data_IF_311350197587
#
_entry.id   IF_311350197587
#
_cell.length_a   1.000
_cell.length_b   1.000
_cell.length_c   1.000
_cell.angle_alpha   90.00
_cell.angle_beta   90.00
_cell.angle_gamma   90.00
#
_symmetry.space_group_name_H-M   'P 1'
#
loop_
_entity.id
_entity.type
_entity.pdbx_description
1 polymer ?
#
# COMPACT_ATOMS: atom_id res chain seq x y z
N UNK A 1 0.59 17.15 16.47
CA UNK A 1 -0.24 15.37 15.58
C UNK A 1 1.10 14.89 15.56
N UNK A 2 1.13 13.48 15.82
CA UNK A 2 1.16 12.56 15.74
C UNK A 2 1.47 11.37 14.97
N UNK A 3 2.57 11.03 14.10
CA UNK A 3 2.41 10.14 12.88
C UNK A 3 1.95 8.91 13.92
N UNK A 4 1.06 8.05 13.27
CA UNK A 4 0.41 6.63 14.15
C UNK A 4 1.37 5.35 13.28
N UNK A 5 2.09 5.47 12.22
CA UNK A 5 2.84 4.59 11.67
C UNK A 5 4.01 4.41 12.24
N UNK A 6 4.80 5.31 13.16
CA UNK A 6 5.98 5.73 13.69
C UNK A 6 6.34 6.51 15.03
N UNK A 7 4.80 6.86 15.68
CA UNK A 7 4.89 8.21 16.99
C UNK A 7 5.84 9.51 16.63
N UNK A 8 6.49 9.81 15.57
CA UNK A 8 7.15 11.21 15.51
C UNK A 8 6.03 12.33 15.28
N UNK A 9 6.27 13.40 15.70
CA UNK A 9 5.33 14.29 15.68
C UNK A 9 5.49 14.75 14.04
N UNK A 10 4.34 15.24 13.63
CA UNK A 10 4.51 15.38 11.81
C UNK A 10 3.30 16.47 12.25
N UNK A 11 3.48 17.50 10.90
CA UNK A 11 2.35 18.62 10.70
C UNK A 11 1.45 17.92 9.76
N UNK A 12 1.96 17.15 9.06
CA UNK A 12 1.12 16.51 7.65
C UNK A 12 1.33 15.07 7.88
N UNK A 13 0.19 14.52 7.64
CA UNK A 13 0.06 13.14 7.30
C UNK A 13 -0.84 12.88 6.05
N UNK A 14 -0.37 11.95 5.42
CA UNK A 14 -0.54 11.31 4.04
C UNK A 14 -1.29 9.79 4.31
N UNK A 15 -2.21 9.61 2.92
CA UNK A 15 -2.62 8.17 3.46
C UNK A 15 -1.77 7.75 2.28
N UNK A 16 -1.88 6.38 2.25
CA UNK A 16 -1.06 5.41 1.38
C UNK A 16 -1.78 4.97 0.27
N UNK A 17 -2.01 5.68 -0.83
CA UNK A 17 -2.97 4.92 -1.80
C UNK A 17 -2.68 3.54 -2.56
N UNK A 18 -2.10 2.63 -1.93
CA UNK A 18 -2.22 0.98 -2.41
C UNK A 18 -2.74 0.25 -1.00
N UNK A 19 -2.85 1.20 0.31
CA UNK A 19 -3.19 0.12 1.71
C UNK A 19 -4.03 0.86 2.50
N UNK A 20 -4.73 2.11 2.14
CA UNK A 20 -5.46 3.01 2.45
C UNK A 20 -4.74 3.75 4.01
N UNK A 21 -3.41 3.33 4.31
CA UNK A 21 -2.63 3.48 5.79
C UNK A 21 -2.44 5.04 5.74
N UNK A 22 -2.61 5.66 6.85
CA UNK A 22 -2.17 6.74 7.10
C UNK A 22 -0.86 7.02 7.88
N UNK A 23 0.65 7.78 7.48
CA UNK A 23 1.04 8.06 7.68
C UNK A 23 2.06 9.28 7.58
N UNK A 24 3.28 9.50 8.13
CA UNK A 24 4.01 11.14 7.85
C UNK A 24 4.81 10.86 6.33
N UNK A 25 5.32 12.18 6.26
CA UNK A 25 6.43 12.27 4.63
C UNK A 25 7.38 11.55 5.10
N UNK A 26 7.54 10.72 6.29
CA UNK A 26 8.98 9.66 5.87
C UNK A 26 8.36 8.15 6.09
N UNK A 27 7.18 7.78 6.40
CA UNK A 27 6.37 6.42 6.26
C UNK A 27 5.37 6.57 4.98
N UNK A 28 5.14 7.40 4.30
CA UNK A 28 4.47 7.73 3.27
C UNK A 28 4.98 8.36 1.99
N UNK A 29 5.66 8.22 1.29
CA UNK A 29 6.57 8.72 0.01
C UNK A 29 6.36 9.11 -1.02
N UNK A 30 6.01 9.71 -1.94
CA UNK A 30 5.97 10.38 -3.27
C UNK A 30 6.88 9.61 -4.03
N UNK A 31 5.99 8.65 -5.03
CA UNK A 31 6.46 7.86 -5.60
C UNK A 31 5.68 8.20 -7.37
N UNK A 32 6.60 8.87 -7.99
CA UNK A 32 5.85 9.49 -9.44
C UNK A 32 4.48 9.68 -9.10
N UNK A 33 3.14 9.81 -9.40
CA UNK A 33 1.62 10.58 -9.50
C UNK A 33 0.73 9.60 -7.71
N UNK A 34 1.84 8.56 -7.36
CA UNK A 34 0.98 7.94 -5.97
C UNK A 34 1.42 7.89 -4.38
N UNK A 35 1.25 8.10 -3.65
CA UNK A 35 1.41 8.18 -2.17
C UNK A 35 1.90 6.32 -1.75
N UNK A 36 2.84 6.26 -1.35
CA UNK A 36 2.90 4.77 -1.25
C UNK A 36 4.00 4.60 0.25
N UNK A 37 3.05 4.07 1.30
CA UNK A 37 3.54 3.63 2.49
C UNK A 37 5.07 2.80 2.40
N UNK A 38 6.24 2.93 3.50
CA UNK A 38 7.46 1.71 3.39
C UNK A 38 7.14 0.80 3.05
N UNK A 39 5.88 0.22 3.66
CA UNK A 39 5.97 -1.31 3.19
C UNK A 39 5.35 -1.86 1.61
N UNK A 40 4.03 -0.67 0.69
CA UNK A 40 3.91 -1.19 -0.26
C UNK A 40 4.96 -0.70 -0.89
N UNK A 41 6.15 0.34 -0.63
CA UNK A 41 6.80 0.73 -1.41
C UNK A 41 8.09 -0.53 -2.09
N UNK A 42 8.24 -1.50 -0.74
CA UNK A 42 9.03 -3.18 -1.53
C UNK A 42 8.41 -3.38 -2.27
N UNK A 43 7.22 -3.34 -2.56
CA UNK A 43 6.62 -4.12 -3.48
C UNK A 43 6.25 -5.61 -2.93
N UNK A 44 6.23 -5.51 -1.66
CA UNK A 44 5.33 -6.39 -0.35
C UNK A 44 4.16 -6.57 -0.60
N UNK A 45 2.52 -5.82 -1.41
CA UNK A 45 2.17 -5.82 -1.74
C UNK A 45 1.84 -7.23 -2.70
N UNK A 46 2.33 -8.19 -2.59
CA UNK A 46 1.73 -8.82 -2.89
C UNK A 46 0.42 -8.72 -4.33
N UNK A 47 0.46 -8.64 -5.35
CA UNK A 47 -1.12 -8.37 -6.66
C UNK A 47 -1.63 -9.23 -5.88
N UNK A 48 -3.20 -8.96 -5.39
CA UNK A 48 -3.97 -10.04 -5.37
C UNK A 48 -3.95 -10.59 -6.32
N UNK A 49 -3.65 -11.97 -6.36
CA UNK A 49 -2.94 -12.89 -7.40
C UNK A 49 -4.76 -12.79 -7.64
N UNK A 50 -4.85 -12.64 -8.82
CA UNK A 50 -6.05 -12.44 -9.67
C UNK A 50 -5.49 -13.95 -9.91
N UNK A 51 -6.63 -14.96 -9.55
CA UNK A 51 -6.37 -16.59 -9.48
C UNK A 51 -7.60 -16.29 -10.70
N UNK A 52 -6.95 -16.26 -12.24
CA UNK A 52 -7.22 -16.35 -13.51
C UNK A 52 -6.78 -18.33 -13.36
N UNK A 53 -7.34 -18.87 -12.42
CA UNK A 53 -7.56 -20.44 -12.90
C UNK A 53 -8.37 -20.15 -13.41
N UNK A 54 -8.35 -19.75 -14.97
CA UNK A 54 -8.74 -20.35 -16.80
C UNK A 54 -8.49 -21.98 -16.08
N UNK A 55 -9.11 -22.81 -16.96
CA UNK A 55 -9.01 -23.99 -17.08
C UNK A 55 -9.06 -24.98 -16.35
N UNK A 56 -10.44 -25.58 -15.99
CA UNK A 56 -11.08 -27.17 -16.46
C UNK A 56 -12.74 -27.07 -16.11
N UNK A 57 -12.75 -27.02 -18.20
CA UNK A 57 -13.41 -28.23 -19.06
C UNK A 57 -14.25 -28.90 -18.62
N UNK A 58 -15.24 -28.68 -19.14
CA UNK A 58 -16.45 -29.23 -19.75
C UNK A 58 -16.23 -30.73 -19.09
N UNK A 59 -16.74 -31.98 -18.77
CA UNK A 59 -17.14 -33.09 -18.83
C UNK A 59 -17.17 -33.80 -17.31
N UNK A 60 -18.32 -34.85 -17.33
CA UNK A 60 -18.87 -35.69 -16.11
C UNK A 60 -20.30 -35.57 -16.06
#
# INVERSE_FOLDING_TARGET
>A
MNCPACGSPSLELLECDVCMKVGCVKCVIKKGKQWACSMCKTGTVQEPKQSTSSIFSMFG
#
